data_IF_715932548679
#
_entry.id   IF_715932548679
#
_cell.length_a   1.000
_cell.length_b   1.000
_cell.length_c   1.000
_cell.angle_alpha   90.00
_cell.angle_beta   90.00
_cell.angle_gamma   90.00
#
_symmetry.space_group_name_H-M   'P 1'
#
loop_
_entity.id
_entity.type
_entity.pdbx_description
1 polymer ?
#
# COMPACT_ATOMS: atom_id res chain seq x y z
N UNK A 1 -20.69 -1.37 14.19
CA UNK A 1 -20.82 -1.07 15.69
C UNK A 1 -20.00 -1.83 16.56
N UNK A 2 -18.82 -1.31 17.16
CA UNK A 2 -17.98 -1.96 18.35
C UNK A 2 -18.69 -2.36 19.38
N UNK A 3 -19.60 -1.95 19.97
CA UNK A 3 -20.87 -2.07 20.84
C UNK A 3 -20.91 -3.94 20.40
N UNK A 4 -20.87 -4.08 19.88
CA UNK A 4 -21.17 -5.55 19.68
C UNK A 4 -19.71 -6.76 19.88
N UNK A 5 -18.95 -5.81 20.03
CA UNK A 5 -17.39 -7.08 20.21
C UNK A 5 -17.71 -7.73 21.86
N UNK A 6 -16.88 -8.15 22.44
CA UNK A 6 -16.79 -8.93 23.79
C UNK A 6 -15.70 -7.90 23.82
N UNK A 7 -15.70 -7.54 25.45
CA UNK A 7 -14.88 -7.42 26.64
C UNK A 7 -13.49 -8.11 26.71
N UNK A 8 -12.55 -6.98 26.41
CA UNK A 8 -11.46 -7.47 26.57
C UNK A 8 -10.54 -8.20 28.03
N UNK A 9 -12.09 -8.70 28.74
CA UNK A 9 -12.02 -9.55 29.97
C UNK A 9 -11.85 -10.65 29.79
N UNK A 10 -12.32 -11.11 28.60
CA UNK A 10 -12.94 -12.58 28.24
C UNK A 10 -11.88 -13.02 26.80
N UNK A 11 -11.57 -14.19 26.46
CA UNK A 11 -10.99 -14.71 25.44
C UNK A 11 -11.32 -14.19 24.15
N UNK A 12 -12.20 -13.41 23.67
CA UNK A 12 -12.93 -13.12 22.61
C UNK A 12 -13.45 -13.89 21.94
N UNK A 13 -14.11 -13.65 20.97
CA UNK A 13 -14.85 -14.82 19.65
C UNK A 13 -13.84 -14.67 18.52
N UNK A 14 -14.14 -15.82 18.04
CA UNK A 14 -13.60 -15.86 16.36
C UNK A 14 -14.35 -15.06 15.81
N UNK A 15 -13.67 -14.30 14.62
CA UNK A 15 -14.02 -13.38 13.52
C UNK A 15 -15.35 -14.35 12.37
N UNK A 16 -14.98 -15.92 12.31
CA UNK A 16 -15.63 -16.74 11.53
C UNK A 16 -17.15 -16.86 12.30
N UNK A 17 -17.43 -16.67 13.59
CA UNK A 17 -18.87 -16.57 13.87
C UNK A 17 -19.42 -15.29 13.10
N UNK A 18 -18.68 -14.11 12.96
CA UNK A 18 -19.57 -13.04 12.69
C UNK A 18 -19.60 -12.74 10.70
N UNK A 19 -18.62 -13.28 10.48
CA UNK A 19 -18.49 -12.61 9.18
C UNK A 19 -18.84 -14.23 8.16
N UNK A 20 -19.50 -14.24 7.27
CA UNK A 20 -19.07 -15.62 6.23
C UNK A 20 -18.20 -15.73 5.30
N UNK A 21 -16.90 -16.17 5.54
CA UNK A 21 -15.71 -16.71 4.58
C UNK A 21 -15.72 -17.90 3.79
N UNK A 22 -15.35 -17.35 3.12
CA UNK A 22 -15.12 -19.17 1.43
C UNK A 22 -14.03 -19.60 1.99
N UNK A 23 -14.41 -21.12 2.57
CA UNK A 23 -13.21 -22.00 2.66
C UNK A 23 -11.99 -21.76 2.46
N UNK A 24 -10.81 -21.40 3.25
CA UNK A 24 -9.22 -20.88 2.94
C UNK A 24 -8.99 -19.90 3.09
N UNK A 25 -9.64 -19.05 2.58
CA UNK A 25 -10.06 -17.58 2.63
C UNK A 25 -9.56 -17.35 4.49
N UNK A 26 -8.56 -16.07 4.40
CA UNK A 26 -8.40 -15.83 5.92
C UNK A 26 -8.34 -14.33 5.84
N UNK A 27 -8.44 -13.40 7.11
CA UNK A 27 -8.42 -11.83 7.21
C UNK A 27 -7.02 -11.63 7.29
N UNK A 28 -6.73 -10.52 6.43
CA UNK A 28 -5.54 -10.02 6.04
C UNK A 28 -5.53 -8.84 7.12
N UNK A 29 -6.55 -8.12 7.07
CA UNK A 29 -6.16 -6.66 7.64
C UNK A 29 -7.36 -6.12 8.16
N UNK A 30 -7.24 -5.44 8.96
CA UNK A 30 -8.25 -4.39 10.05
C UNK A 30 -8.44 -2.98 9.89
N UNK A 31 -9.17 -2.44 9.73
CA UNK A 31 -9.42 -1.03 9.31
C UNK A 31 -10.42 -0.48 10.03
N UNK A 32 -10.17 1.22 10.61
CA UNK A 32 -10.82 1.63 11.25
C UNK A 32 -10.53 3.09 11.25
N UNK A 33 -11.14 3.97 10.60
CA UNK A 33 -11.43 5.33 10.23
C UNK A 33 -12.57 5.61 9.99
N UNK A 34 -12.75 7.49 9.58
CA UNK A 34 -14.02 7.85 9.35
C UNK A 34 -14.60 7.62 7.58
N UNK A 35 -15.45 7.66 7.86
CA UNK A 35 -16.25 7.20 6.31
C UNK A 35 -15.62 7.89 4.91
N UNK A 36 -15.41 9.72 5.67
CA UNK A 36 -14.67 10.56 4.49
C UNK A 36 -13.23 9.99 4.32
N UNK A 37 -12.58 9.15 5.22
CA UNK A 37 -11.17 8.46 5.23
C UNK A 37 -10.66 8.02 3.99
N UNK A 38 -9.36 8.40 3.36
CA UNK A 38 -9.23 7.81 1.93
C UNK A 38 -7.99 7.27 2.21
N UNK A 39 -8.01 6.12 1.48
CA UNK A 39 -6.83 5.03 1.18
C UNK A 39 -6.54 4.31 -0.40
N UNK A 40 -5.27 4.30 -0.73
CA UNK A 40 -4.20 3.96 -1.53
C UNK A 40 -4.84 2.34 -1.03
N UNK A 41 -5.86 1.39 -2.20
CA UNK A 41 -5.85 0.25 -2.19
C UNK A 41 -5.59 -0.36 -3.60
N UNK A 42 -4.79 -1.46 -3.40
CA UNK A 42 -4.32 -2.17 -4.45
C UNK A 42 -4.04 -3.59 -4.25
N UNK A 43 -3.62 -4.35 -5.17
CA UNK A 43 -2.96 -6.03 -5.59
C UNK A 43 -1.94 -5.91 -5.11
N UNK A 44 -1.07 -6.91 -5.05
CA UNK A 44 0.37 -7.34 -5.27
C UNK A 44 0.71 -7.26 -6.78
N UNK A 45 0.10 -7.65 -7.98
CA UNK A 45 -0.39 -7.62 -9.36
C UNK A 45 0.29 -5.78 -9.63
N UNK A 46 0.15 -5.29 -9.31
CA UNK A 46 0.81 -3.58 -9.67
C UNK A 46 -0.29 -2.88 -9.92
N UNK A 47 -1.96 -3.32 -9.55
CA UNK A 47 -3.43 -2.39 -10.06
C UNK A 47 -3.70 -2.21 -8.15
N UNK A 48 -3.88 -0.87 -8.56
CA UNK A 48 -4.90 -0.41 -7.40
C UNK A 48 -5.54 1.29 -7.60
N UNK A 49 -5.96 2.21 -6.98
CA UNK A 49 -7.09 2.71 -6.76
C UNK A 49 -7.20 3.69 -5.58
N UNK A 50 -7.28 4.49 -5.64
CA UNK A 50 -7.70 5.29 -4.01
C UNK A 50 -9.51 5.48 -3.98
N UNK A 51 -9.69 5.02 -3.11
CA UNK A 51 -10.84 4.63 -2.57
C UNK A 51 -11.02 4.85 -1.12
N UNK A 52 -12.91 5.56 -0.78
CA UNK A 52 -12.70 6.47 0.64
C UNK A 52 -13.32 4.90 1.59
N UNK A 53 -13.09 5.06 2.93
CA UNK A 53 -13.30 3.99 4.38
C UNK A 53 -14.78 3.64 4.08
N UNK A 54 -15.89 4.56 3.61
CA UNK A 54 -17.22 4.46 3.43
C UNK A 54 -17.29 3.19 2.47
N UNK A 55 -16.46 3.28 1.20
CA UNK A 55 -16.67 2.55 0.31
C UNK A 55 -16.30 1.12 0.59
N UNK A 56 -15.67 0.56 1.30
CA UNK A 56 -15.34 -0.51 2.26
C UNK A 56 -16.45 -1.13 2.89
N UNK A 57 -17.09 -0.33 3.23
CA UNK A 57 -17.77 -0.48 4.71
C UNK A 57 -19.14 -1.55 3.66
N UNK A 58 -19.50 -2.37 4.25
CA UNK A 58 -20.72 -3.46 3.78
C UNK A 58 -21.60 -3.80 5.47
N UNK A 59 -23.04 -4.20 5.18
CA UNK A 59 -23.45 -4.52 6.43
C UNK A 59 -24.01 -6.09 6.01
N UNK A 60 -23.85 -6.65 5.32
CA UNK A 60 -24.02 -8.02 4.62
C UNK A 60 -22.72 -8.39 5.30
N UNK A 61 -23.11 -10.01 5.85
CA UNK A 61 -22.49 -11.08 5.85
C UNK A 61 -21.27 -11.61 5.63
N UNK A 62 -21.67 -11.51 3.95
CA UNK A 62 -20.92 -12.28 3.55
C UNK A 62 -19.92 -10.76 2.84
N UNK A 63 -20.00 -9.75 3.06
CA UNK A 63 -19.23 -9.08 2.61
C UNK A 63 -19.16 -7.81 1.62
N UNK A 64 -18.36 -7.57 0.46
CA UNK A 64 -18.57 -7.07 -0.19
C UNK A 64 -17.26 -7.19 -0.90
N UNK A 65 -17.43 -7.71 -2.77
CA UNK A 65 -16.79 -7.44 -3.59
C UNK A 65 -15.79 -5.94 -4.32
N UNK A 66 -14.96 -5.91 -2.72
CA UNK A 66 -14.36 -4.54 -3.17
C UNK A 66 -13.17 -4.38 -4.23
N UNK A 67 -12.17 -4.73 -4.02
CA UNK A 67 -10.95 -5.34 -4.50
C UNK A 67 -11.08 -6.30 -5.36
N UNK A 68 -10.92 -6.07 -6.83
CA UNK A 68 -11.05 -7.95 -7.93
C UNK A 68 -9.19 -8.13 -8.30
N UNK A 69 -9.55 -9.21 -7.73
CA UNK A 69 -7.82 -10.19 -7.53
C UNK A 69 -7.30 -10.41 -9.00
N UNK A 70 -6.45 -9.93 -9.94
CA UNK A 70 -6.04 -10.92 -10.96
C UNK A 70 -5.43 -12.15 -10.50
N UNK A 71 -5.70 -13.03 -11.35
CA UNK A 71 -5.55 -14.69 -10.37
C UNK A 71 -3.88 -14.72 -9.72
N UNK A 72 -3.72 -15.73 -8.59
CA UNK A 72 -2.97 -15.75 -7.45
C UNK A 72 -2.49 -14.69 -7.01
N UNK A 73 -3.09 -13.26 -7.38
CA UNK A 73 -2.77 -11.96 -6.41
C UNK A 73 -3.05 -12.13 -5.39
N UNK A 74 -2.68 -11.17 -4.01
CA UNK A 74 -2.72 -10.73 -2.90
C UNK A 74 -3.35 -9.26 -2.74
N UNK A 75 -4.65 -9.14 -1.85
CA UNK A 75 -4.14 -7.97 -1.07
C UNK A 75 -3.24 -7.36 -0.31
N UNK A 76 -2.74 -6.06 -1.11
CA UNK A 76 -2.17 -5.17 -0.14
C UNK A 76 -2.49 -4.30 1.00
N UNK A 77 -1.36 -4.51 1.73
CA UNK A 77 -2.01 -3.14 3.16
C UNK A 77 -2.84 -2.04 2.22
N UNK A 78 -4.00 -1.44 2.69
CA UNK A 78 -4.35 -0.53 2.24
C UNK A 78 -4.18 1.01 3.36
N UNK A 79 -3.28 1.75 2.72
CA UNK A 79 -2.63 2.77 3.18
C UNK A 79 -3.25 4.20 3.51
N UNK A 80 -3.21 4.62 4.53
CA UNK A 80 -4.35 5.99 4.29
C UNK A 80 -3.56 7.22 3.37
N UNK A 81 -4.12 8.01 2.37
CA UNK A 81 -3.99 8.39 1.82
C UNK A 81 -4.19 10.17 2.86
N UNK A 82 -3.16 10.89 3.24
CA UNK A 82 -3.01 11.91 3.53
C UNK A 82 -3.49 13.44 3.13
N UNK A 83 -2.56 13.62 2.22
CA UNK A 83 -2.76 14.58 1.35
C UNK A 83 -2.31 14.25 0.01
N UNK A 84 -3.35 14.10 -0.85
CA UNK A 84 -3.19 13.13 -2.51
C UNK A 84 -2.68 14.47 -3.16
N UNK A 85 -2.86 15.78 -3.01
CA UNK A 85 -1.98 16.78 -3.82
C UNK A 85 -0.29 16.96 -3.84
N UNK A 86 0.01 16.46 -2.94
CA UNK A 86 1.86 16.56 -2.12
C UNK A 86 2.15 15.09 -2.27
N UNK A 87 1.36 13.52 -1.55
CA UNK A 87 1.99 12.42 -1.08
C UNK A 87 2.46 11.97 -2.74
N UNK A 88 2.84 10.85 -2.56
CA UNK A 88 3.53 10.26 -3.66
C UNK A 88 3.14 8.34 -3.76
N UNK A 89 2.76 8.05 -4.48
CA UNK A 89 2.44 6.56 -4.60
C UNK A 89 4.07 5.82 -4.71
N UNK A 90 4.29 4.84 -3.60
CA UNK A 90 5.77 3.84 -4.19
C UNK A 90 4.84 2.47 -4.53
N UNK A 91 5.77 2.12 -5.13
CA UNK A 91 5.69 0.51 -5.64
C UNK A 91 7.01 -0.03 -5.54
N UNK A 92 6.80 -0.93 -4.43
CA UNK A 92 8.70 -2.01 -5.33
C UNK A 92 7.89 -3.34 -5.37
N UNK A 93 8.72 -4.08 -6.36
CA UNK A 93 8.59 -5.20 -6.55
C UNK A 93 9.55 -6.38 -6.00
N UNK A 94 8.91 -7.26 -5.81
CA UNK A 94 10.30 -8.33 -5.45
C UNK A 94 11.38 -8.45 -6.02
N UNK A 95 11.79 -8.30 -7.38
CA UNK A 95 12.42 -8.14 -8.21
C UNK A 95 13.85 -6.86 -7.94
N UNK A 96 13.56 -5.99 -6.82
CA UNK A 96 13.70 -4.77 -6.29
C UNK A 96 13.70 -3.38 -7.39
N UNK A 97 12.27 -3.71 -8.28
CA UNK A 97 11.87 -2.47 -9.13
C UNK A 97 11.14 -1.51 -8.36
N UNK A 98 11.46 -0.31 -8.10
CA UNK A 98 11.08 1.02 -7.47
C UNK A 98 10.34 1.95 -8.58
N UNK A 99 9.08 2.40 -8.33
CA UNK A 99 8.37 3.52 -8.73
C UNK A 99 7.92 4.07 -7.52
N UNK A 100 7.32 5.48 -7.90
CA UNK A 100 7.24 6.71 -7.51
C UNK A 100 6.16 7.63 -8.54
N UNK A 101 5.06 8.02 -8.17
CA UNK A 101 4.28 8.92 -9.45
C UNK A 101 3.25 9.77 -7.87
N UNK A 102 3.38 11.09 -8.35
CA UNK A 102 2.18 11.89 -7.77
C UNK A 102 0.92 10.89 -7.41
N UNK A 103 -0.05 10.59 -6.54
CA UNK A 103 -0.49 9.89 -5.80
C UNK A 103 -2.19 10.84 -6.52
N UNK A 104 -1.72 11.80 -6.81
CA UNK A 104 -3.20 12.49 -7.46
C UNK A 104 -3.20 12.14 -8.78
N UNK A 105 -2.43 11.19 -9.51
CA UNK A 105 -2.82 10.68 -10.94
C UNK A 105 -3.34 9.14 -11.13
N UNK A 106 -3.54 8.71 -9.62
CA UNK A 106 -4.29 7.46 -9.40
C UNK A 106 -6.08 7.57 -9.53
N UNK A 107 -6.46 6.96 -10.21
CA UNK A 107 -8.20 7.89 -10.09
C UNK A 107 -8.45 6.92 -9.34
N UNK A 108 -9.57 7.34 -8.24
CA UNK A 108 -10.45 7.08 -7.59
C UNK A 108 -11.60 6.43 -7.57
N UNK A 109 -11.78 5.13 -7.01
CA UNK A 109 -12.88 4.63 -7.17
C UNK A 109 -13.68 3.29 -6.20
N UNK A 110 -14.67 3.51 -6.11
CA UNK A 110 -15.78 2.54 -4.98
C UNK A 110 -15.59 1.32 -5.13
N UNK A 111 -14.86 1.13 -5.96
CA UNK A 111 -14.38 -0.84 -5.73
C UNK A 111 -13.97 -1.39 -7.53
N UNK A 112 -13.33 -2.52 -7.59
CA UNK A 112 -12.96 -3.37 -8.91
C UNK A 112 -11.15 -3.35 -9.25
N UNK A 113 -10.71 -3.28 -9.65
CA UNK A 113 -9.02 -4.08 -10.33
C UNK A 113 -8.35 -2.74 -9.80
N UNK A 114 -8.88 -1.79 -10.12
CA UNK A 114 -7.48 -0.49 -10.09
C UNK A 114 -7.58 -0.07 -10.87
N UNK A 115 -6.33 1.00 -11.39
CA UNK A 115 -5.68 1.08 -12.86
C UNK A 115 -4.60 0.63 -12.22
N UNK A 116 -2.95 0.54 -13.29
CA UNK A 116 -1.81 0.26 -12.98
C UNK A 116 -0.71 1.48 -12.28
N UNK A 117 -0.44 0.51 -11.34
CA UNK A 117 0.57 1.44 -10.08
C UNK A 117 1.88 0.67 -10.72
N UNK A 118 2.24 0.19 -11.03
CA UNK A 118 3.83 -0.40 -11.66
C UNK A 118 3.68 -1.86 -12.41
N UNK A 119 4.31 -1.62 -13.68
CA UNK A 119 3.95 -2.54 -14.37
C UNK A 119 4.87 -4.10 -14.37
N UNK A 120 3.80 -4.68 -14.25
CA UNK A 120 4.63 -6.23 -13.62
C UNK A 120 3.65 -7.20 -15.05
N UNK A 121 4.68 -7.85 -15.44
CA UNK A 121 4.52 -8.70 -17.18
C UNK A 121 3.41 -9.95 -15.96
N UNK A 122 1.87 -9.78 -17.00
CA UNK A 122 0.64 -10.73 -16.31
C UNK A 122 1.12 -12.03 -16.00
N UNK A 123 2.30 -12.51 -16.78
CA UNK A 123 2.65 -13.84 -16.82
C UNK A 123 2.86 -14.20 -15.74
N UNK A 124 4.32 -13.66 -15.16
CA UNK A 124 5.46 -13.16 -14.10
C UNK A 124 4.49 -12.93 -12.90
N UNK A 125 3.09 -12.42 -12.73
CA UNK A 125 1.97 -11.70 -11.87
C UNK A 125 1.81 -13.16 -11.74
N UNK A 126 1.07 -13.85 -12.45
CA UNK A 126 -0.17 -15.16 -12.43
C UNK A 126 1.24 -15.95 -11.93
N UNK A 127 1.89 -16.67 -12.55
CA UNK A 127 3.43 -17.40 -12.19
C UNK A 127 3.66 -17.10 -10.74
N UNK A 128 3.67 -16.20 -9.93
CA UNK A 128 4.14 -15.33 -8.38
C UNK A 128 5.64 -15.14 -8.50
N UNK A 129 6.24 -15.53 -9.78
CA UNK A 129 7.59 -14.77 -10.33
C UNK A 129 7.79 -13.63 -9.54
N UNK A 130 7.34 -12.30 -10.41
CA UNK A 130 7.09 -11.43 -10.16
C UNK A 130 5.93 -10.48 -9.93
N UNK A 131 6.43 -10.05 -8.20
CA UNK A 131 5.06 -9.04 -7.98
C UNK A 131 5.27 -7.84 -6.98
N UNK A 132 4.39 -7.17 -6.74
CA UNK A 132 4.77 -5.94 -5.83
C UNK A 132 4.55 -6.49 -4.22
N UNK A 133 5.58 -6.31 -3.67
CA UNK A 133 5.75 -6.62 -2.26
C UNK A 133 5.81 -5.30 -1.37
N UNK A 134 6.06 -3.96 -2.18
CA UNK A 134 5.77 -3.16 -1.29
C UNK A 134 4.76 -1.91 -1.82
N UNK A 135 3.87 -1.73 -1.52
CA UNK A 135 2.88 -0.38 -1.43
C UNK A 135 2.70 0.17 -0.61
N UNK A 136 3.03 1.93 -0.76
CA UNK A 136 3.28 2.62 0.12
C UNK A 136 2.46 4.30 -0.13
N UNK A 137 2.35 5.33 0.37
CA UNK A 137 2.04 6.54 0.77
C UNK A 137 3.07 7.40 1.10
N UNK A 138 4.26 7.83 0.13
CA UNK A 138 5.17 8.82 0.68
C UNK A 138 4.73 10.01 1.03
N UNK A 139 4.70 10.72 2.17
CA UNK A 139 4.82 12.08 2.05
C UNK A 139 5.75 12.99 0.82
N UNK A 140 5.74 14.10 0.82
CA UNK A 140 6.28 14.87 0.07
C UNK A 140 7.75 15.25 1.13
N UNK A 141 8.82 15.54 0.58
CA UNK A 141 10.61 15.79 1.37
C UNK A 141 10.58 14.65 2.13
N UNK A 142 10.00 13.13 2.66
CA UNK A 142 9.70 12.20 3.18
C UNK A 142 11.26 11.63 2.53
N UNK A 143 11.73 10.55 3.69
CA UNK A 143 12.84 9.41 3.23
C UNK A 143 12.19 8.22 3.25
N UNK A 144 12.24 7.04 2.67
CA UNK A 144 12.42 5.87 3.07
C UNK A 144 13.38 5.22 3.43
N UNK A 145 13.30 4.05 4.55
CA UNK A 145 13.92 3.00 5.23
C UNK A 145 13.66 1.45 4.73
N UNK A 146 14.65 1.63 3.89
CA UNK A 146 14.41 -0.43 2.81
C UNK A 146 14.99 -0.94 3.96
N UNK A 147 14.49 -2.23 4.02
CA UNK A 147 15.02 -3.35 4.67
C UNK A 147 14.77 -4.42 3.59
N UNK A 148 16.04 -5.10 3.78
CA UNK A 148 16.27 -6.72 2.70
C UNK A 148 17.15 -7.13 3.43
N UNK A 149 16.65 -8.43 4.36
CA UNK A 149 17.28 -9.40 5.14
C UNK A 149 18.00 -8.43 6.26
N UNK A 150 18.96 -8.73 6.48
CA UNK A 150 20.11 -7.80 7.65
C UNK A 150 20.31 -6.42 6.96
N UNK A 151 20.24 -6.08 5.95
CA UNK A 151 20.52 -4.76 5.48
C UNK A 151 19.54 -3.95 5.25
N UNK A 152 19.61 -2.82 6.22
CA UNK A 152 18.76 -1.48 5.83
C UNK A 152 19.81 -0.24 5.18
N UNK A 153 18.73 0.71 4.07
CA UNK A 153 19.50 2.05 3.34
C UNK A 153 18.42 2.78 3.66
N UNK A 154 18.65 4.17 4.45
CA UNK A 154 17.75 5.12 3.77
C UNK A 154 18.08 5.76 2.63
N UNK A 155 17.02 5.84 1.60
CA UNK A 155 16.77 6.46 0.97
C UNK A 155 16.13 8.15 1.13
N UNK A 156 17.42 9.24 0.62
CA UNK A 156 16.86 10.80 0.98
C UNK A 156 15.72 11.07 0.09
N UNK A 157 14.52 12.18 0.28
CA UNK A 157 14.17 12.73 -0.55
C UNK A 157 14.87 12.78 -1.92
N UNK A 158 16.13 13.34 -2.27
CA UNK A 158 16.84 13.80 -3.18
C UNK A 158 17.33 11.95 -3.64
N UNK A 159 17.57 10.97 -3.15
CA UNK A 159 17.33 9.82 -3.76
C UNK A 159 16.34 9.18 -3.97
N UNK A 160 15.26 9.52 -3.63
CA UNK A 160 13.90 8.90 -4.17
C UNK A 160 13.58 9.43 -5.51
N UNK A 161 14.23 11.06 -5.67
CA UNK A 161 13.86 11.29 -7.27
C UNK A 161 14.17 10.36 -8.14
N UNK A 162 15.38 9.42 -8.10
CA UNK A 162 15.49 8.58 -9.20
C UNK A 162 14.54 8.02 -9.93
N UNK A 163 13.78 7.97 -8.91
CA UNK A 163 12.47 6.75 -9.17
C UNK A 163 11.27 7.14 -9.55
N UNK A 164 11.38 8.60 -9.35
CA UNK A 164 10.05 9.20 -10.34
C UNK A 164 10.05 8.89 -11.74
N UNK A 165 8.48 8.63 -11.71
CA UNK A 165 7.92 8.68 -12.78
C UNK A 165 6.86 8.20 -13.66
N UNK A 166 6.49 8.39 -14.57
CA UNK A 166 5.43 8.19 -15.20
C UNK A 166 4.31 6.64 -14.78
N UNK A 167 2.95 6.95 -14.19
CA UNK A 167 2.37 6.05 -13.10
C UNK A 167 2.49 4.31 -14.44
N UNK A 168 2.05 3.59 -13.96
CA UNK A 168 2.34 2.31 -14.54
C UNK A 168 3.53 1.75 -15.72
N UNK A 169 4.66 2.51 -15.40
CA UNK A 169 6.17 2.38 -15.62
C UNK A 169 6.53 1.08 -15.15
N UNK A 170 7.82 0.73 -15.77
CA UNK A 170 8.51 -0.35 -15.14
C UNK A 170 9.32 -0.14 -13.73
N UNK A 171 9.65 1.08 -13.45
CA UNK A 171 10.22 1.21 -12.33
C UNK A 171 11.68 0.93 -12.63
N UNK A 172 12.40 2.13 -11.89
CA UNK A 172 14.24 1.32 -11.69
C UNK A 172 14.74 1.15 -10.36
N UNK A 173 15.64 0.24 -11.04
CA UNK A 173 16.26 -0.96 -10.04
C UNK A 173 16.94 -0.50 -9.00
N UNK A 174 16.40 -0.55 -7.87
CA UNK A 174 17.18 -0.33 -6.51
C UNK A 174 18.80 -0.86 -6.57
N UNK A 175 19.76 -0.22 -5.68
CA UNK A 175 20.83 -0.44 -5.61
C UNK A 175 21.30 -1.97 -5.06
N UNK A 176 22.30 -2.48 -5.67
CA UNK A 176 22.79 -4.06 -5.55
C UNK A 176 22.73 -4.12 -4.18
N UNK A 177 21.76 -5.11 -3.61
CA UNK A 177 22.15 -6.01 -2.46
C UNK A 177 20.72 -5.31 -1.23
N UNK A 178 20.04 -4.52 -2.14
CA UNK A 178 18.96 -4.23 -1.87
C UNK A 178 17.30 -4.84 -2.52
N UNK A 179 17.45 -5.23 -3.05
CA UNK A 179 16.91 -6.21 -4.33
C UNK A 179 15.63 -6.62 -3.84
N UNK A 180 15.99 -7.63 -2.66
CA UNK A 180 15.41 -8.52 -2.05
C UNK A 180 14.79 -7.87 -0.71
N UNK A 181 13.48 -7.09 -1.07
CA UNK A 181 12.98 -6.29 -0.01
C UNK A 181 12.22 -6.93 1.09
N UNK A 182 12.70 -6.50 1.93
CA UNK A 182 11.09 -7.39 3.16
C UNK A 182 10.16 -6.45 3.37
N UNK A 183 11.01 -5.00 3.99
CA UNK A 183 10.27 -3.82 4.33
C UNK A 183 10.45 -2.78 3.86
N UNK A 184 9.78 -1.97 4.28
CA UNK A 184 9.31 -0.31 4.14
C UNK A 184 8.96 0.53 5.15
N UNK A 185 9.81 1.56 5.85
CA UNK A 185 9.36 2.68 6.53
C UNK A 185 9.83 4.02 5.96
N UNK A 186 8.38 4.70 6.23
CA UNK A 186 8.46 6.18 6.02
C UNK A 186 8.99 7.08 7.08
N UNK A 187 10.15 7.59 6.67
CA UNK A 187 10.26 8.60 7.61
C UNK A 187 10.19 10.00 7.57
N UNK A 188 9.45 10.61 8.43
CA UNK A 188 8.95 11.81 8.15
C UNK A 188 9.82 12.63 8.29
N UNK A 189 9.98 14.04 7.46
CA UNK A 189 11.24 15.04 8.20
C UNK A 189 11.05 15.82 9.24
N UNK A 190 12.49 15.32 9.91
CA UNK A 190 12.31 16.27 11.29
C UNK A 190 11.70 17.67 11.06
N UNK A 191 10.80 18.02 12.09
CA UNK A 191 10.51 19.66 12.28
C UNK A 191 11.31 20.71 12.30
N UNK A 192 12.77 20.10 12.45
CA UNK A 192 14.19 21.19 13.14
C UNK A 192 14.64 21.72 12.53
N UNK A 193 14.77 21.68 10.94
CA UNK A 193 16.13 22.17 9.95
C UNK A 193 15.37 23.13 9.17
N UNK A 194 14.25 24.09 9.46
CA UNK A 194 13.47 25.32 9.52
C UNK A 194 14.18 26.46 9.65
N UNK A 195 15.63 26.39 10.69
CA UNK A 195 16.11 27.83 11.59
C UNK A 195 17.63 27.89 11.42
N UNK A 196 17.96 27.86 10.48
CA UNK A 196 19.23 28.97 10.11
C UNK A 196 19.52 28.76 8.64
N UNK A 197 19.39 30.26 8.32
CA UNK A 197 20.04 31.02 7.11
C UNK A 197 19.13 32.15 6.16
N UNK A 198 18.69 33.27 6.93
CA UNK A 198 18.57 34.41 6.49
C UNK A 198 19.34 35.23 8.24
N UNK A 199 20.90 35.51 6.83
CA UNK A 199 21.58 37.06 7.89
C UNK A 199 22.30 37.80 6.46
#
# INVERSE_FOLDING_TARGET
DAHGLPSARSQGEPLTGRFSIVGGESFQHVIMAQDESKFLVGSDAGYGFVGTFKDMVSKNKAGKAYLSLPTAAKVMKPTPDTNPDSDWCLSISNEGRMLMFPLRDLPSLGKGKGNKLINIPSAKSQSREEYVKVLAVVPDGAAIKVGAGKRNMTLTADDLTHYQGERGRRGNKLPRGLQRVDTVEVVLPSKDETSENFT
#
